data_IF_665123583772
#
_entry.id   IF_665123583772
#
_cell.length_a   1.000
_cell.length_b   1.000
_cell.length_c   1.000
_cell.angle_alpha   90.00
_cell.angle_beta   90.00
_cell.angle_gamma   90.00
#
_symmetry.space_group_name_H-M   'P 1'
#
loop_
_entity.id
_entity.type
_entity.pdbx_description
1 polymer ?
#
# COMPACT_ATOMS: atom_id res chain seq x y z
N UNK A 1 -11.99 12.01 -16.36
CA UNK A 1 -13.65 12.60 -16.32
C UNK A 1 -14.32 11.92 -14.95
N UNK A 2 -14.78 12.81 -14.18
CA UNK A 2 -15.22 12.79 -12.87
C UNK A 2 -17.11 12.43 -13.79
N UNK A 3 -17.32 11.29 -12.98
CA UNK A 3 -18.80 10.79 -13.44
C UNK A 3 -19.95 11.42 -12.70
N UNK A 4 -21.31 11.10 -13.78
CA UNK A 4 -21.81 12.10 -13.34
C UNK A 4 -22.66 11.42 -11.89
N UNK A 5 -22.30 10.72 -11.48
CA UNK A 5 -22.48 9.40 -10.14
C UNK A 5 -22.00 10.29 -8.63
N UNK A 6 -20.80 11.17 -9.11
CA UNK A 6 -20.04 11.63 -8.14
C UNK A 6 -20.64 12.62 -7.15
N UNK A 7 -20.92 12.29 -5.83
CA UNK A 7 -21.39 13.24 -4.47
C UNK A 7 -20.42 14.43 -4.64
N UNK A 8 -19.45 14.13 -4.79
CA UNK A 8 -18.23 15.80 -4.75
C UNK A 8 -17.18 15.12 -5.47
N UNK A 9 -16.40 16.20 -5.79
CA UNK A 9 -15.18 16.02 -6.43
C UNK A 9 -13.90 17.11 -6.16
N UNK A 10 -13.27 16.91 -6.42
CA UNK A 10 -11.61 18.31 -6.77
C UNK A 10 -10.50 17.52 -7.50
N UNK A 11 -10.16 19.01 -8.10
CA UNK A 11 -9.19 18.89 -9.07
C UNK A 11 -7.86 19.17 -8.16
N UNK A 12 -7.44 18.14 -8.41
CA UNK A 12 -6.55 17.64 -7.66
C UNK A 12 -4.78 18.23 -8.65
N UNK A 13 -4.81 18.44 -9.64
CA UNK A 13 -3.84 18.75 -10.75
C UNK A 13 -2.87 20.01 -10.27
N UNK A 14 -1.71 19.56 -9.85
CA UNK A 14 -0.78 20.66 -9.64
C UNK A 14 -0.74 22.16 -10.31
N UNK A 15 -1.62 21.71 -11.95
CA UNK A 15 -1.68 22.79 -12.91
C UNK A 15 -3.34 23.82 -12.19
N UNK A 16 -4.10 22.76 -11.77
CA UNK A 16 -5.30 23.34 -11.34
C UNK A 16 -6.27 23.20 -12.41
N UNK A 17 -5.61 21.83 -13.56
CA UNK A 17 -6.34 22.12 -14.66
C UNK A 17 -7.06 21.03 -15.10
N UNK A 18 -7.66 20.97 -14.03
CA UNK A 18 -8.69 19.09 -14.21
C UNK A 18 -8.15 17.85 -14.64
N UNK A 19 -6.68 17.84 -14.99
CA UNK A 19 -5.87 16.67 -15.45
C UNK A 19 -5.93 15.46 -14.66
N UNK A 20 -5.92 15.94 -13.20
CA UNK A 20 -5.98 14.78 -12.41
C UNK A 20 -7.19 15.17 -11.17
N UNK A 21 -8.44 14.52 -11.50
CA UNK A 21 -9.43 15.02 -10.55
C UNK A 21 -9.65 13.56 -9.57
N UNK A 22 -9.91 13.93 -7.70
CA UNK A 22 -10.46 13.20 -7.20
C UNK A 22 -12.00 13.24 -7.10
N UNK A 23 -12.86 11.82 -6.96
CA UNK A 23 -14.48 12.34 -6.86
C UNK A 23 -14.89 11.16 -5.66
N UNK A 24 -15.98 11.31 -5.43
CA UNK A 24 -16.31 10.37 -4.47
C UNK A 24 -17.45 10.38 -5.03
N UNK A 25 -17.80 8.60 -4.64
CA UNK A 25 -19.41 8.19 -5.48
C UNK A 25 -20.06 7.32 -3.77
N UNK A 26 -21.30 7.17 -3.58
CA UNK A 26 -22.21 6.01 -2.81
C UNK A 26 -21.46 4.92 -3.46
N UNK A 27 -20.87 4.05 -2.25
CA UNK A 27 -20.72 2.69 -2.72
C UNK A 27 -22.06 1.43 -3.31
N UNK A 28 -22.91 2.37 -3.06
CA UNK A 28 -24.03 1.90 -3.71
C UNK A 28 -24.97 0.72 -1.99
N UNK A 29 -24.15 0.71 -1.19
CA UNK A 29 -24.23 -0.49 -0.05
C UNK A 29 -25.57 0.45 0.67
N UNK A 30 -26.00 1.30 0.59
CA UNK A 30 -26.43 2.38 1.73
C UNK A 30 -26.13 2.07 2.82
N UNK A 31 -25.16 1.76 3.11
CA UNK A 31 -24.30 1.92 4.32
C UNK A 31 -24.22 3.50 5.07
N UNK A 32 -24.03 4.15 4.34
CA UNK A 32 -23.47 5.96 4.20
C UNK A 32 -21.57 5.45 4.14
N UNK A 33 -21.07 4.34 3.28
CA UNK A 33 -19.85 4.03 2.85
C UNK A 33 -19.80 4.94 1.02
N UNK A 34 -18.57 5.12 1.23
CA UNK A 34 -18.43 6.07 -0.28
C UNK A 34 -16.97 5.37 -0.66
N UNK A 35 -16.81 5.15 -2.29
CA UNK A 35 -15.90 5.17 -2.48
C UNK A 35 -15.06 6.65 -3.34
N UNK A 36 -13.73 6.61 -2.86
CA UNK A 36 -13.01 7.18 -3.75
C UNK A 36 -12.63 6.88 -4.35
N UNK A 37 -12.17 7.83 -5.69
CA UNK A 37 -11.71 7.70 -7.31
C UNK A 37 -10.40 8.65 -7.27
N UNK A 38 -9.33 8.09 -7.88
CA UNK A 38 -8.54 9.60 -8.29
C UNK A 38 -8.45 9.31 -9.84
N UNK A 39 -8.30 10.09 -10.80
CA UNK A 39 -8.30 9.61 -11.91
C UNK A 39 -7.44 11.08 -12.53
N UNK A 40 -7.44 10.73 -13.68
CA UNK A 40 -6.47 11.38 -14.90
C UNK A 40 -6.40 10.85 -16.25
N UNK A 41 -6.24 11.73 -17.26
CA UNK A 41 -6.10 11.68 -18.99
C UNK A 41 -4.61 10.66 -18.74
N UNK A 42 -4.17 9.52 -19.00
CA UNK A 42 -3.17 9.27 -19.02
C UNK A 42 -2.55 8.65 -17.91
N UNK A 43 -3.24 7.98 -17.46
CA UNK A 43 -2.74 7.89 -15.39
C UNK A 43 -2.28 9.09 -14.99
N UNK A 44 -2.14 8.56 -13.78
CA UNK A 44 -1.44 9.53 -12.59
C UNK A 44 0.39 8.85 -12.02
N UNK A 45 1.05 9.90 -12.81
CA UNK A 45 2.31 9.15 -12.17
C UNK A 45 2.38 9.78 -11.04
N UNK A 46 3.10 8.81 -9.84
CA UNK A 46 2.98 9.28 -8.27
C UNK A 46 4.54 10.47 -8.53
N UNK A 47 4.08 10.57 -7.16
CA UNK A 47 5.54 11.55 -6.76
C UNK A 47 6.83 10.75 -6.12
N UNK A 48 7.32 11.12 -6.29
CA UNK A 48 8.90 10.09 -6.06
C UNK A 48 8.73 9.66 -4.63
N UNK A 49 8.34 10.82 -3.65
CA UNK A 49 7.62 9.80 -2.35
C UNK A 49 6.17 9.61 -1.87
N UNK A 50 5.56 8.72 -1.72
CA UNK A 50 4.34 8.13 -1.37
C UNK A 50 4.43 8.11 0.72
N UNK A 51 5.18 8.47 1.42
CA UNK A 51 5.34 8.63 2.51
C UNK A 51 3.25 9.24 2.77
N UNK A 52 3.17 7.92 3.79
CA UNK A 52 1.71 7.78 4.22
C UNK A 52 0.57 8.82 3.43
N UNK A 53 0.68 8.45 2.09
CA UNK A 53 -0.44 8.79 1.50
C UNK A 53 -1.90 8.84 1.36
N UNK A 54 -1.53 7.57 1.55
CA UNK A 54 -3.27 6.85 2.14
C UNK A 54 -3.54 6.39 3.72
N UNK A 55 -2.25 6.63 4.41
CA UNK A 55 -2.37 6.43 5.80
C UNK A 55 -3.31 6.97 6.92
N UNK A 56 -4.16 5.96 7.59
CA UNK A 56 -5.06 6.96 8.52
C UNK A 56 -6.49 6.89 7.73
N UNK A 57 -6.51 6.20 6.47
CA UNK A 57 -7.82 6.22 6.03
C UNK A 57 -8.76 5.18 6.84
N UNK A 58 -9.36 5.10 7.79
CA UNK A 58 -9.63 3.66 8.91
C UNK A 58 -10.73 3.19 8.41
N UNK A 59 -11.45 3.61 8.03
CA UNK A 59 -13.22 3.53 7.07
C UNK A 59 -13.06 3.48 5.44
N UNK A 60 -11.72 3.27 4.86
CA UNK A 60 -11.73 2.99 3.57
C UNK A 60 -11.74 1.71 2.86
N UNK A 61 -12.58 0.25 2.60
CA UNK A 61 -12.99 -0.36 2.28
C UNK A 61 -12.18 -0.76 1.04
N UNK A 62 -11.96 0.19 0.08
CA UNK A 62 -11.17 -0.45 -1.38
C UNK A 62 -10.64 0.70 -1.69
N UNK A 63 -9.99 0.37 -2.96
CA UNK A 63 -8.89 1.98 -3.43
C UNK A 63 -9.08 1.28 -4.97
N UNK A 64 -9.11 1.96 -5.74
CA UNK A 64 -8.44 1.48 -6.91
C UNK A 64 -7.19 2.17 -7.20
N UNK A 65 -6.06 1.53 -7.30
CA UNK A 65 -5.12 1.87 -7.83
C UNK A 65 -4.29 1.46 -9.37
N UNK A 66 -5.67 1.10 -10.12
CA UNK A 66 -4.82 0.42 -11.60
C UNK A 66 -4.39 2.00 -12.29
N UNK A 67 -4.56 2.88 -12.18
CA UNK A 67 -4.21 3.94 -12.76
C UNK A 67 -2.95 4.82 -12.66
N UNK A 68 -2.69 3.83 -11.26
CA UNK A 68 -0.92 4.39 -10.93
C UNK A 68 0.11 4.37 -11.00
N UNK A 69 0.54 5.34 -11.62
CA UNK A 69 2.24 4.86 -12.14
C UNK A 69 3.04 5.23 -11.19
N UNK A 70 4.08 4.28 -10.34
CA UNK A 70 4.67 4.17 -9.17
C UNK A 70 6.42 4.33 -9.62
N UNK A 71 6.57 4.31 -11.04
CA UNK A 71 7.60 3.91 -11.34
C UNK A 71 9.19 4.86 -11.25
N UNK A 72 8.82 6.11 -10.28
CA UNK A 72 9.52 7.44 -9.73
C UNK A 72 9.63 6.98 -8.76
N UNK A 73 8.88 6.18 -7.73
CA UNK A 73 8.73 5.91 -6.59
C UNK A 73 10.03 5.32 -5.50
N UNK A 74 10.54 6.28 -5.03
CA UNK A 74 11.75 5.90 -3.78
C UNK A 74 11.27 5.62 -2.52
N UNK A 75 10.14 5.77 -2.28
CA UNK A 75 9.66 5.98 -0.68
C UNK A 75 8.15 5.37 -0.85
N UNK A 76 7.94 4.36 0.12
CA UNK A 76 6.57 3.83 0.12
C UNK A 76 6.41 3.88 1.51
N UNK A 77 6.99 4.29 2.79
CA UNK A 77 7.25 4.49 3.79
C UNK A 77 5.32 4.61 4.42
N UNK A 78 4.64 3.85 4.84
CA UNK A 78 3.47 3.83 5.81
C UNK A 78 2.48 4.21 4.79
N UNK A 79 2.59 3.89 3.24
CA UNK A 79 1.52 4.52 2.32
C UNK A 79 0.58 3.99 2.71
N UNK A 80 -0.12 2.56 2.68
CA UNK A 80 -1.32 2.18 3.73
C UNK A 80 -1.51 1.90 5.04
N UNK A 81 -0.87 2.62 5.97
CA UNK A 81 -0.66 2.19 7.15
C UNK A 81 -1.68 2.49 7.97
N UNK A 82 -2.55 1.96 9.02
CA UNK A 82 -3.92 1.94 9.51
C UNK A 82 -5.01 2.13 8.51
N UNK A 83 -5.09 1.82 7.07
CA UNK A 83 -6.40 1.91 6.69
C UNK A 83 -7.46 0.29 7.32
N UNK A 84 -7.41 0.64 8.77
CA UNK A 84 -7.92 -0.63 9.18
C UNK A 84 -8.93 -1.44 8.80
N UNK A 85 -10.35 -0.69 7.75
CA UNK A 85 -11.19 -1.44 7.02
C UNK A 85 -10.92 -1.84 5.82
N UNK A 86 -9.87 -1.46 5.32
CA UNK A 86 -8.92 -2.34 4.10
C UNK A 86 -9.01 -3.68 3.69
N UNK A 87 -9.94 -4.73 3.36
CA UNK A 87 -9.99 -5.63 3.32
C UNK A 87 -9.01 -6.57 2.45
N UNK A 88 -8.94 -6.09 1.20
CA UNK A 88 -8.02 -6.28 -0.02
C UNK A 88 -7.18 -5.25 -0.67
N UNK A 89 -6.23 -5.44 -1.43
CA UNK A 89 -5.62 -4.40 -1.47
C UNK A 89 -4.78 -4.77 -3.00
N UNK A 90 -5.08 -4.34 -3.98
CA UNK A 90 -4.43 -5.00 -5.51
C UNK A 90 -3.34 -3.45 -5.46
N UNK A 91 -2.47 -4.52 -5.51
CA UNK A 91 -0.66 -3.66 -5.73
C UNK A 91 0.04 -4.36 -6.74
N UNK A 92 -1.00 -4.64 -7.97
CA UNK A 92 -0.21 -6.02 -8.98
C UNK A 92 0.60 -4.80 -10.22
N UNK A 93 0.27 -3.87 -10.62
CA UNK A 93 0.53 -2.82 -11.36
C UNK A 93 1.83 -1.60 -10.54
N UNK A 94 2.31 -1.94 -9.29
CA UNK A 94 3.39 -1.32 -8.64
C UNK A 94 4.41 -1.76 -9.32
N UNK A 95 5.43 -0.77 -9.88
CA UNK A 95 7.03 -0.66 -10.29
C UNK A 95 7.40 -0.08 -8.83
N UNK A 96 8.41 -0.85 -8.25
CA UNK A 96 8.78 -0.95 -6.92
C UNK A 96 10.29 -0.78 -7.24
N UNK A 97 10.75 -0.70 -8.33
CA UNK A 97 12.31 -1.00 -8.85
C UNK A 97 13.42 -0.15 -8.12
N UNK A 98 13.16 1.03 -7.95
CA UNK A 98 13.58 2.64 -7.53
C UNK A 98 13.56 2.50 -5.86
N UNK A 99 12.29 1.93 -5.30
CA UNK A 99 11.79 2.06 -3.87
C UNK A 99 13.31 1.49 -3.05
N UNK A 100 13.58 2.26 -2.03
CA UNK A 100 14.59 2.15 -0.70
C UNK A 100 14.05 1.91 0.59
N UNK A 101 12.47 2.27 0.63
CA UNK A 101 12.06 2.25 1.90
C UNK A 101 10.25 1.70 1.21
N UNK A 102 10.46 0.26 2.54
CA UNK A 102 8.79 0.07 2.48
C UNK A 102 8.43 0.01 4.02
N UNK A 103 8.72 0.71 5.21
CA UNK A 103 8.96 0.98 6.60
C UNK A 103 7.18 0.85 6.71
N UNK A 104 6.60 0.08 7.35
CA UNK A 104 5.34 0.39 7.32
C UNK A 104 4.15 0.43 6.40
N UNK A 105 4.78 -0.04 5.24
CA UNK A 105 4.13 -0.03 4.18
C UNK A 105 2.63 -0.17 4.00
N UNK A 106 2.18 -1.61 4.30
CA UNK A 106 0.93 -2.24 4.84
C UNK A 106 0.73 -2.15 6.28
N UNK A 107 1.27 -1.74 7.34
CA UNK A 107 1.41 -2.52 8.74
C UNK A 107 0.50 -0.77 9.83
N UNK A 108 -0.59 -1.52 10.48
CA UNK A 108 -1.14 -0.69 11.33
C UNK A 108 -0.45 -0.24 12.50
N UNK A 109 0.94 -1.31 13.19
CA UNK A 109 1.06 -0.72 14.28
C UNK A 109 0.49 -1.59 15.53
N UNK A 110 1.04 -1.51 17.05
CA UNK A 110 0.22 -2.20 17.81
C UNK A 110 -1.11 -2.00 18.09
N UNK A 111 -1.46 -0.70 17.84
CA UNK A 111 -3.00 -0.17 18.92
C UNK A 111 -3.57 -0.07 17.43
N UNK A 112 -3.26 -0.14 16.11
CA UNK A 112 -4.15 -0.50 15.00
C UNK A 112 -4.15 -2.08 14.02
N UNK A 113 -4.80 -2.65 14.11
CA UNK A 113 -5.06 -4.11 13.75
C UNK A 113 -5.11 -3.54 11.86
N UNK A 114 -5.06 -4.00 10.76
CA UNK A 114 -5.64 -4.12 9.99
C UNK A 114 -6.12 -5.56 9.67
N UNK A 115 -7.35 -4.90 8.79
CA UNK A 115 -8.13 -5.83 8.10
C UNK A 115 -7.96 -6.99 7.18
N UNK A 116 -6.65 -6.39 6.01
CA UNK A 116 -6.30 -7.07 5.40
C UNK A 116 -6.17 -8.74 5.40
N UNK A 117 -7.00 -9.31 4.50
CA UNK A 117 -7.04 -11.05 4.46
C UNK A 117 -5.86 -11.49 3.18
N UNK A 118 -5.54 -10.35 2.46
CA UNK A 118 -5.22 -11.18 1.09
C UNK A 118 -4.34 -9.84 0.54
N UNK A 119 -3.52 -9.79 0.04
CA UNK A 119 -2.60 -9.05 -0.57
C UNK A 119 -1.19 -9.92 -1.54
N UNK A 120 -0.89 -9.42 -2.62
CA UNK A 120 -0.06 -9.88 -3.77
C UNK A 120 0.82 -9.08 -4.13
N UNK A 121 2.03 -9.66 -3.66
CA UNK A 121 3.35 -8.56 -3.80
C UNK A 121 4.53 -9.37 -4.78
N UNK A 122 3.93 -10.29 -5.29
CA UNK A 122 4.43 -11.28 -6.07
C UNK A 122 5.35 -10.81 -7.60
N UNK A 123 5.32 -8.92 -7.66
CA UNK A 123 5.58 -8.54 -8.53
C UNK A 123 6.52 -7.27 -8.25
N UNK A 124 6.91 -7.39 -6.45
CA UNK A 124 7.77 -5.84 -6.09
C UNK A 124 9.18 -6.64 -5.98
N UNK A 125 9.26 -5.41 -6.86
CA UNK A 125 11.60 -5.79 -6.46
C UNK A 125 11.55 -4.94 -5.53
N UNK A 126 12.54 -5.94 -4.44
CA UNK A 126 13.12 -4.72 -3.23
C UNK A 126 14.26 -5.23 -3.15
N UNK A 127 15.27 -5.33 -4.11
CA UNK A 127 16.40 -5.08 -4.50
C UNK A 127 17.17 -4.05 -4.46
N UNK A 128 16.12 -2.89 -4.07
CA UNK A 128 17.35 -1.44 -3.84
C UNK A 128 16.70 -1.19 -2.32
N UNK A 129 15.81 -1.82 -1.56
CA UNK A 129 15.22 -1.84 -0.19
C UNK A 129 15.79 -1.85 1.11
N UNK A 130 15.76 -1.14 1.73
CA UNK A 130 16.63 -1.25 2.66
C UNK A 130 16.16 -1.17 4.02
N UNK A 131 14.77 -0.89 4.14
CA UNK A 131 14.31 -0.99 5.31
C UNK A 131 12.76 -1.22 5.14
N UNK A 132 12.28 -2.23 5.70
CA UNK A 132 11.33 -3.20 5.51
C UNK A 132 10.69 -3.35 7.10
N UNK A 133 10.83 -2.30 7.70
CA UNK A 133 10.24 -2.38 9.36
C UNK A 133 8.80 -2.44 9.62
N UNK A 134 8.45 -3.42 10.23
CA UNK A 134 6.92 -3.43 10.58
C UNK A 134 6.22 -3.69 8.66
N UNK A 135 6.49 -3.54 8.07
CA UNK A 135 5.85 -3.37 6.46
C UNK A 135 4.61 -4.35 6.83
N UNK A 136 4.33 -5.86 7.18
CA UNK A 136 3.47 -6.14 7.80
C UNK A 136 2.70 -6.69 9.02
N UNK A 137 3.22 -5.52 9.45
CA UNK A 137 2.69 -5.32 11.16
C UNK A 137 1.33 -5.57 11.36
N UNK A 138 0.79 -5.99 12.39
CA UNK A 138 -0.71 -6.03 12.50
C UNK A 138 -1.64 -6.32 11.67
N UNK A 139 -1.07 -7.13 10.59
CA UNK A 139 -1.94 -7.76 9.62
C UNK A 139 -2.56 -9.12 10.11
N UNK A 140 -3.43 -8.53 11.08
CA UNK A 140 -3.74 -9.99 12.11
C UNK A 140 -4.70 -10.96 11.20
N UNK A 141 -5.49 -10.84 10.48
CA UNK A 141 -6.21 -11.49 9.35
C UNK A 141 -5.69 -12.26 7.94
N UNK A 142 -4.62 -11.66 7.36
CA UNK A 142 -3.99 -12.41 6.73
C UNK A 142 -3.64 -13.59 6.99
N UNK A 143 -3.52 -14.48 5.83
CA UNK A 143 -4.06 -16.03 6.13
C UNK A 143 -2.49 -16.85 5.31
N UNK A 144 -1.88 -16.18 4.39
CA UNK A 144 -1.15 -16.42 3.68
C UNK A 144 -0.52 -15.49 2.75
N UNK A 145 0.80 -15.16 3.16
CA UNK A 145 1.71 -14.27 2.03
C UNK A 145 2.62 -14.87 1.53
N UNK A 146 2.89 -14.73 0.10
CA UNK A 146 4.03 -15.04 -0.76
C UNK A 146 5.37 -13.83 -0.79
N UNK A 147 6.21 -14.44 -0.18
CA UNK A 147 7.71 -13.67 -0.25
C UNK A 147 9.42 -14.03 -0.94
N UNK A 148 8.54 -14.99 -1.99
CA UNK A 148 9.81 -15.96 -2.78
C UNK A 148 10.32 -14.68 -3.43
N UNK A 149 9.87 -14.23 -3.87
CA UNK A 149 10.68 -13.08 -4.73
C UNK A 149 11.28 -11.83 -4.29
N UNK A 150 11.62 -11.69 -2.57
CA UNK A 150 12.43 -10.73 -1.98
C UNK A 150 13.43 -10.99 -2.02
N UNK A 151 14.02 -9.88 -3.10
CA UNK A 151 15.71 -9.86 -2.41
C UNK A 151 15.84 -8.69 -1.18
N UNK A 152 16.61 -9.31 0.00
CA UNK A 152 16.46 -8.64 1.53
C UNK A 152 17.81 -8.64 1.53
N UNK A 153 18.94 -9.01 0.03
CA UNK A 153 20.37 -8.34 0.13
C UNK A 153 20.98 -7.09 0.85
N UNK A 154 20.49 -6.27 0.41
CA UNK A 154 19.84 -4.68 0.95
C UNK A 154 20.30 -4.38 2.20
N UNK A 155 18.84 -5.05 3.00
CA UNK A 155 18.28 -4.85 3.74
C UNK A 155 18.89 -4.70 4.73
N UNK A 156 18.35 -3.70 5.55
CA UNK A 156 19.35 -3.44 6.82
C UNK A 156 18.25 -3.12 8.63
N UNK A 157 17.21 -3.12 7.98
CA UNK A 157 15.98 -3.18 9.17
C UNK A 157 14.74 -4.21 8.40
N UNK A 158 14.60 -4.96 9.01
CA UNK A 158 12.93 -5.59 9.38
C UNK A 158 12.61 -6.06 10.34
N UNK A 159 12.88 -5.06 11.29
CA UNK A 159 12.55 -5.37 12.80
C UNK A 159 10.59 -4.98 13.01
N UNK A 160 10.08 -5.99 13.49
CA UNK A 160 8.62 -6.16 13.76
C UNK A 160 7.90 -6.81 12.36
N UNK A 161 8.59 -7.00 11.27
CA UNK A 161 8.02 -6.91 9.62
C UNK A 161 6.58 -7.80 9.74
N UNK A 162 7.10 -9.07 10.39
CA UNK A 162 5.07 -9.84 10.68
C UNK A 162 5.02 -9.72 11.95
N UNK A 163 5.02 -8.88 12.77
CA UNK A 163 4.59 -8.63 14.41
C UNK A 163 3.23 -9.03 14.26
N UNK A 164 2.56 -9.40 14.73
CA UNK A 164 0.84 -9.54 15.03
C UNK A 164 0.22 -10.38 13.92
N UNK A 165 0.94 -10.76 13.41
CA UNK A 165 0.10 -11.47 11.69
C UNK A 165 -0.43 -12.53 12.41
N UNK A 166 -1.53 -12.75 13.06
CA UNK A 166 -1.93 -13.86 13.91
C UNK A 166 -2.63 -14.91 13.72
N UNK A 167 -2.83 -14.29 12.17
CA UNK A 167 -3.93 -15.61 11.72
C UNK A 167 -2.69 -17.01 10.10
N UNK A 168 -1.62 -15.76 9.85
CA UNK A 168 -0.45 -16.58 9.21
C UNK A 168 0.04 -17.65 9.72
N UNK A 169 -0.53 -18.87 9.21
CA UNK A 169 -0.03 -20.68 10.25
C UNK A 169 1.53 -20.76 9.33
N UNK A 170 1.88 -20.12 8.31
CA UNK A 170 2.93 -20.64 7.61
C UNK A 170 3.65 -19.22 6.66
N UNK A 171 4.79 -19.01 6.58
CA UNK A 171 5.61 -18.36 5.98
C UNK A 171 6.76 -18.94 5.44
N UNK A 172 7.30 -19.03 4.32
CA UNK A 172 8.21 -19.19 3.51
C UNK A 172 9.50 -17.80 3.62
N UNK A 173 10.44 -18.05 4.47
CA UNK A 173 11.27 -16.98 4.32
C UNK A 173 12.57 -17.65 4.14
N UNK A 174 13.06 -18.50 3.38
CA UNK A 174 14.18 -19.53 3.43
C UNK A 174 15.29 -18.72 1.93
N UNK A 175 14.66 -17.77 1.63
CA UNK A 175 15.25 -17.41 0.72
C UNK A 175 15.95 -15.68 1.57
N UNK A 176 15.52 -15.15 2.53
CA UNK A 176 16.05 -14.02 3.01
C UNK A 176 17.36 -13.89 3.49
N UNK A 177 18.05 -13.01 2.96
CA UNK A 177 19.47 -13.40 2.99
C UNK A 177 19.48 -12.04 4.34
N UNK A 178 19.73 -12.01 5.62
CA UNK A 178 19.84 -11.29 6.91
C UNK A 178 21.09 -10.99 7.42
N UNK A 179 22.59 -10.78 6.73
CA UNK A 179 23.47 -10.41 6.89
C UNK A 179 23.85 -8.92 6.90
N UNK A 180 23.15 -8.74 6.34
CA UNK A 180 23.36 -7.16 6.36
C UNK A 180 22.33 -6.41 7.73
N UNK A 181 21.39 -7.25 7.92
CA UNK A 181 19.97 -6.67 9.35
C UNK A 181 20.76 -6.61 10.63
N UNK A 182 20.56 -5.36 10.79
CA UNK A 182 20.97 -4.85 12.02
C UNK A 182 20.02 -4.47 13.26
N UNK A 183 18.48 -4.80 13.17
CA UNK A 183 17.30 -4.75 13.93
C UNK A 183 16.19 -5.43 13.34
#
# INVERSE_FOLDING_TARGET
>A
IVPATAVESWDISEAGDGSVMAYVEDDGTGNGTYKVTIGGKGGIIANESMIGYFSGFSEMTSIDLSALDTSEVTNMNSMFSRCMSLTRLDVSNFDTSQVTNMNYMFGGGDDFPMDIEEINVKNFDTSNVTNMSGMFSSCGRLTSLDVSNFDTSNVTNMGSMFRYCSRLTSLDVSNFDTSNVTN
#
